data_IF_655680251372
#
_entry.id   IF_655680251372
#
_cell.length_a   1.000
_cell.length_b   1.000
_cell.length_c   1.000
_cell.angle_alpha   90.00
_cell.angle_beta   90.00
_cell.angle_gamma   90.00
#
_symmetry.space_group_name_H-M   'P 1'
#
loop_
_entity.id
_entity.type
_entity.pdbx_description
1 polymer ?
#
# COMPACT_ATOMS: atom_id res chain seq x y z
N UNK A 1 0.64 -19.10 -6.31
CA UNK A 1 1.35 -18.56 -4.82
C UNK A 1 0.50 -17.06 -4.43
N UNK A 2 -0.40 -16.78 -2.93
CA UNK A 2 -1.05 -16.02 -3.40
C UNK A 2 -0.16 -14.31 -3.81
N UNK A 3 -0.95 -13.49 -4.47
CA UNK A 3 -0.29 -12.37 -4.70
C UNK A 3 0.02 -11.46 -3.48
N UNK A 4 1.34 -10.93 -3.27
CA UNK A 4 1.75 -10.00 -2.60
C UNK A 4 2.14 -9.06 -2.81
N UNK A 5 2.11 -8.39 -4.22
CA UNK A 5 2.29 -6.88 -4.79
C UNK A 5 1.23 -7.00 -5.81
N UNK A 6 0.99 -4.83 -6.17
CA UNK A 6 0.33 -4.68 -6.78
C UNK A 6 0.88 -3.63 -7.15
N UNK A 7 0.74 -3.46 -9.00
CA UNK A 7 0.80 -1.68 -9.09
C UNK A 7 -0.31 -1.55 -9.35
N UNK A 8 -1.20 0.00 -9.37
CA UNK A 8 -2.39 0.81 -8.81
C UNK A 8 -2.02 2.06 -9.37
N UNK A 9 -2.83 3.16 -9.47
CA UNK A 9 -2.96 4.44 -10.12
C UNK A 9 -3.57 5.36 -8.61
N UNK A 10 -2.74 6.67 -8.29
CA UNK A 10 -3.50 7.27 -7.41
C UNK A 10 -4.53 8.52 -8.09
N UNK A 11 -4.82 9.61 -7.40
CA UNK A 11 -5.89 10.09 -8.37
C UNK A 11 -5.68 11.49 -8.99
N UNK A 12 -3.42 11.67 -9.03
CA UNK A 12 -3.23 11.92 -9.85
C UNK A 12 -2.65 11.03 -10.71
N UNK A 13 -3.01 10.08 -11.17
CA UNK A 13 -2.75 9.11 -12.46
C UNK A 13 -1.28 9.02 -12.03
N UNK A 14 -0.30 9.11 -10.73
CA UNK A 14 0.81 8.27 -10.24
C UNK A 14 0.51 6.97 -10.01
N UNK A 15 1.63 6.38 -10.68
CA UNK A 15 1.91 4.83 -10.29
C UNK A 15 2.40 4.63 -8.92
N UNK A 16 2.01 3.42 -8.75
CA UNK A 16 2.31 3.20 -7.42
C UNK A 16 2.30 1.49 -7.08
N UNK A 17 3.58 1.26 -6.45
CA UNK A 17 3.82 -0.62 -6.32
C UNK A 17 3.50 -0.45 -4.91
N UNK A 18 2.85 -1.31 -4.66
CA UNK A 18 2.37 -1.80 -3.41
C UNK A 18 3.20 -3.05 -3.10
N UNK A 19 3.91 -3.41 -2.19
CA UNK A 19 4.43 -5.10 -1.43
C UNK A 19 4.48 -5.32 0.32
N UNK A 20 3.66 -5.87 0.44
CA UNK A 20 3.66 -6.87 1.70
C UNK A 20 5.15 -6.84 2.29
N UNK A 21 5.06 -6.43 3.52
CA UNK A 21 6.33 -6.35 4.82
C UNK A 21 5.96 -7.66 5.61
N UNK A 22 6.70 -8.90 5.11
CA UNK A 22 6.34 -10.21 5.57
C UNK A 22 7.25 -10.40 6.73
N UNK A 23 7.25 -10.30 7.84
CA UNK A 23 7.69 -9.92 9.61
C UNK A 23 7.77 -8.28 10.24
N UNK A 24 6.85 -7.79 9.74
CA UNK A 24 6.57 -6.24 10.67
C UNK A 24 4.88 -6.69 11.26
N UNK A 25 5.43 -6.30 12.30
CA UNK A 25 3.51 -6.37 13.40
C UNK A 25 2.50 -6.19 12.64
N UNK A 26 2.12 -6.75 12.59
CA UNK A 26 0.44 -6.61 11.81
C UNK A 26 -0.34 -7.94 12.03
N UNK A 27 -1.43 -7.83 12.68
CA UNK A 27 -2.44 -8.17 12.78
C UNK A 27 -3.02 -9.32 11.45
N UNK A 28 -2.25 -10.19 11.40
CA UNK A 28 -2.07 -10.98 10.64
C UNK A 28 -2.77 -12.02 10.13
N UNK A 29 -3.79 -12.27 11.25
CA UNK A 29 -4.85 -13.40 11.44
C UNK A 29 -6.31 -12.69 11.50
N UNK A 30 -6.43 -11.10 11.34
CA UNK A 30 -7.18 -10.69 10.20
C UNK A 30 -7.27 -10.14 9.06
N UNK A 31 -6.00 -11.14 8.26
CA UNK A 31 -5.74 -10.98 7.13
C UNK A 31 -4.79 -9.37 6.72
N UNK A 32 -5.08 -8.20 7.81
CA UNK A 32 -4.30 -7.27 7.69
C UNK A 32 -2.28 -7.23 7.76
N UNK A 33 -2.11 -6.66 6.76
CA UNK A 33 -0.79 -6.84 6.59
C UNK A 33 0.04 -5.77 6.57
N UNK A 34 1.40 -5.22 7.11
CA UNK A 34 2.09 -4.32 7.03
C UNK A 34 2.22 -3.99 5.15
N UNK A 35 2.43 -3.33 4.72
CA UNK A 35 2.59 -3.15 3.62
C UNK A 35 3.72 -1.84 2.98
N UNK A 36 4.77 -1.59 2.09
CA UNK A 36 5.21 -0.74 1.57
C UNK A 36 4.36 -0.42 -0.22
N UNK A 37 4.68 1.33 0.23
CA UNK A 37 4.02 1.83 -0.73
C UNK A 37 5.31 2.78 -1.53
N UNK A 38 5.70 2.44 -2.79
CA UNK A 38 6.98 3.08 -3.69
C UNK A 38 6.20 3.42 -4.70
N UNK A 39 6.63 5.07 -5.52
CA UNK A 39 6.54 5.22 -6.32
C UNK A 39 7.45 4.65 -7.50
N UNK A 40 7.32 4.01 -8.37
CA UNK A 40 8.83 4.14 -9.48
C UNK A 40 8.58 4.79 -10.43
N UNK A 41 7.95 5.88 -10.77
CA UNK A 41 8.31 7.13 -11.92
C UNK A 41 8.96 7.90 -11.20
N UNK A 42 9.15 8.52 -9.85
CA UNK A 42 9.85 8.95 -8.87
C UNK A 42 10.23 8.07 -7.41
N UNK A 43 11.73 7.99 -8.08
CA UNK A 43 12.86 7.89 -6.89
C UNK A 43 13.22 8.42 -5.48
N UNK A 44 12.62 10.01 -6.21
CA UNK A 44 12.82 10.91 -4.65
C UNK A 44 11.80 10.84 -4.09
N UNK A 45 10.29 10.67 -4.20
CA UNK A 45 9.35 10.27 -3.59
C UNK A 45 9.61 9.60 -2.59
N UNK A 46 9.13 10.12 -1.17
CA UNK A 46 9.32 8.53 -0.09
C UNK A 46 8.54 7.43 -0.40
N UNK A 47 9.39 6.06 0.07
CA UNK A 47 8.68 5.06 0.90
C UNK A 47 7.45 5.55 1.45
N UNK A 48 6.20 4.97 1.36
CA UNK A 48 5.57 5.10 2.53
C UNK A 48 5.18 3.71 3.10
N UNK A 49 4.79 3.58 4.66
CA UNK A 49 4.15 2.01 4.99
C UNK A 49 3.38 2.30 5.79
N UNK A 50 2.43 1.56 5.38
CA UNK A 50 0.92 1.63 6.31
C UNK A 50 0.20 0.09 6.30
N UNK A 51 -0.53 -0.41 6.66
CA UNK A 51 -1.29 -1.55 6.42
C UNK A 51 -2.35 -1.64 5.54
N UNK A 52 -2.73 -2.66 4.81
CA UNK A 52 -3.60 -3.48 4.33
C UNK A 52 -4.12 -4.56 4.44
N UNK A 53 -5.38 -4.69 3.75
CA UNK A 53 -5.95 -6.48 3.69
C UNK A 53 -5.18 -7.30 2.54
N UNK A 54 -4.66 -8.22 2.67
CA UNK A 54 -4.10 -9.10 1.82
C UNK A 54 -5.08 -9.66 0.41
N UNK A 55 -6.23 -9.14 0.88
CA UNK A 55 -7.51 -9.46 -0.10
C UNK A 55 -7.53 -8.56 -1.42
N UNK A 56 -6.88 -7.25 -0.64
CA UNK A 56 -7.06 -6.05 -1.75
C UNK A 56 -6.05 -6.24 -2.58
N UNK A 57 -4.70 -6.76 -2.32
CA UNK A 57 -3.21 -6.84 -3.37
C UNK A 57 -4.16 -8.09 -4.61
N UNK A 58 -4.35 -8.96 -3.90
CA UNK A 58 -5.36 -10.18 -4.57
C UNK A 58 -6.27 -9.85 -5.77
N UNK A 59 -7.07 -9.09 -5.03
CA UNK A 59 -8.16 -9.07 -6.02
C UNK A 59 -8.20 -8.02 -7.03
N UNK A 60 -6.97 -6.84 -6.47
CA UNK A 60 -6.19 -5.65 -7.81
C UNK A 60 -7.43 -4.63 -7.13
N UNK A 61 -7.95 -4.23 -6.03
CA UNK A 61 -8.94 -3.75 -5.51
C UNK A 61 -8.11 -2.22 -5.26
N UNK A 62 -8.22 -1.50 -6.11
CA UNK A 62 -7.63 -0.21 -6.26
C UNK A 62 -7.84 0.89 -5.71
N UNK A 63 -9.06 0.78 -5.03
CA UNK A 63 -10.28 1.51 -4.46
C UNK A 63 -9.42 1.40 -2.81
N UNK A 64 -9.29 0.33 -2.56
CA UNK A 64 -8.75 -0.27 -1.34
C UNK A 64 -6.99 0.53 -1.05
N UNK A 65 -6.09 0.04 -2.08
CA UNK A 65 -4.88 0.41 -2.20
C UNK A 65 -4.67 2.19 -2.17
N UNK A 66 -5.35 2.56 -2.80
CA UNK A 66 -5.56 4.02 -2.86
C UNK A 66 -6.02 4.92 -1.43
N UNK A 67 -7.04 3.86 -0.62
CA UNK A 67 -7.20 3.99 0.93
C UNK A 67 -6.06 3.94 1.77
N UNK A 68 -5.33 2.97 1.18
CA UNK A 68 -4.33 2.60 2.70
C UNK A 68 -3.04 3.24 1.96
N UNK A 69 -2.66 3.50 0.88
CA UNK A 69 -1.63 4.76 0.38
C UNK A 69 -2.14 6.13 0.55
N UNK A 70 -2.95 6.73 1.20
CA UNK A 70 -3.61 8.18 1.37
C UNK A 70 -3.57 8.14 3.44
N UNK A 71 -3.71 7.21 3.75
CA UNK A 71 -3.92 6.62 5.33
C UNK A 71 -2.29 6.60 5.61
N UNK A 72 -1.25 6.08 4.72
CA UNK A 72 0.12 6.12 4.72
C UNK A 72 0.73 7.10 4.59
N UNK A 73 -0.02 8.09 4.14
CA UNK A 73 0.57 9.49 4.70
C UNK A 73 1.08 10.16 5.65
N UNK A 74 2.14 10.13 6.03
CA UNK A 74 2.32 11.15 7.05
C UNK A 74 1.83 12.83 7.48
N UNK A 75 1.86 12.87 6.04
CA UNK A 75 1.27 14.40 6.61
C UNK A 75 -0.50 14.51 6.30
N UNK A 76 -0.62 13.56 6.19
CA UNK A 76 -2.64 13.76 6.44
C UNK A 76 -3.03 13.57 7.73
N UNK A 77 -2.30 13.16 8.50
CA UNK A 77 -2.43 13.55 9.95
C UNK A 77 -2.32 14.26 11.11
N UNK A 78 -2.28 15.17 10.27
CA UNK A 78 -2.28 16.80 11.03
C UNK A 78 -2.79 18.04 10.27
N UNK A 79 -3.92 17.63 9.24
CA UNK A 79 -5.08 18.23 8.77
C UNK A 79 -6.28 18.70 9.72
#
# INVERSE_FOLDING_TARGET
MPKDRAIFQDEQERSWLVEIQYGHPSPTELGIYAARFQCPEDPAEPVRVGFIQIDAIEQDDEEALRDALAESDPASAIG
#
